data_IF_809649899061
#
_entry.id   IF_809649899061
#
_cell.length_a   1.000
_cell.length_b   1.000
_cell.length_c   1.000
_cell.angle_alpha   90.00
_cell.angle_beta   90.00
_cell.angle_gamma   90.00
#
_symmetry.space_group_name_H-M   'P 1'
#
loop_
_entity.id
_entity.type
_entity.pdbx_description
1 polymer ?
#
# COMPACT_ATOMS: atom_id res chain seq x y z
N UNK A 1 11.54 88.64 9.34
CA UNK A 1 11.37 86.70 9.98
C UNK A 1 11.15 85.62 8.86
N UNK A 2 12.02 85.58 7.95
CA UNK A 2 11.55 85.01 6.51
C UNK A 2 12.45 84.16 6.38
N UNK A 3 13.86 84.41 6.91
CA UNK A 3 15.06 83.64 6.94
C UNK A 3 15.09 82.46 7.80
N UNK A 4 15.17 82.52 8.83
CA UNK A 4 15.34 81.39 9.75
C UNK A 4 13.96 79.83 9.85
N UNK A 5 13.06 80.84 8.81
CA UNK A 5 12.05 79.67 8.74
C UNK A 5 12.68 78.81 6.98
N UNK A 6 13.24 79.00 6.01
CA UNK A 6 13.83 78.98 5.20
C UNK A 6 15.25 77.78 5.48
N UNK A 7 15.51 78.33 6.25
CA UNK A 7 17.05 77.58 7.11
C UNK A 7 16.48 76.59 7.93
N UNK A 8 15.09 76.58 9.05
CA UNK A 8 14.62 75.29 9.04
C UNK A 8 14.27 74.26 8.54
N UNK A 9 13.54 74.77 7.27
CA UNK A 9 13.14 73.64 5.99
C UNK A 9 14.07 73.32 5.20
N UNK A 10 15.35 73.72 5.10
CA UNK A 10 16.65 73.41 4.51
C UNK A 10 17.47 72.43 5.17
N UNK A 11 17.27 72.50 7.05
CA UNK A 11 17.73 71.35 8.00
C UNK A 11 16.83 70.03 7.93
N UNK A 12 15.35 70.22 7.79
CA UNK A 12 14.62 69.46 8.19
C UNK A 12 14.55 68.64 6.57
N UNK A 13 14.78 69.15 5.38
CA UNK A 13 15.15 68.57 4.45
C UNK A 13 16.22 67.99 4.28
N UNK A 14 17.24 68.24 4.91
CA UNK A 14 18.36 67.61 4.53
C UNK A 14 18.66 66.60 5.79
N UNK A 15 17.78 66.67 6.82
CA UNK A 15 18.19 65.47 7.74
C UNK A 15 16.76 64.19 7.09
N UNK A 16 15.72 64.64 6.39
CA UNK A 16 15.03 63.35 6.08
C UNK A 16 16.02 62.97 4.67
N UNK A 17 16.84 64.06 3.95
CA UNK A 17 17.82 63.22 2.85
C UNK A 17 18.25 62.10 3.46
N UNK A 18 19.32 62.76 4.29
CA UNK A 18 20.01 61.57 4.92
C UNK A 18 19.18 60.28 5.36
N UNK A 19 18.44 60.29 5.89
CA UNK A 19 17.48 59.18 6.75
C UNK A 19 17.13 58.35 5.11
N UNK A 20 16.76 58.98 3.83
CA UNK A 20 16.61 57.95 3.04
C UNK A 20 17.82 57.50 2.35
N UNK A 21 18.81 58.28 2.52
CA UNK A 21 20.21 57.47 2.28
C UNK A 21 20.39 56.58 2.95
N UNK A 22 20.62 56.47 4.07
CA UNK A 22 20.41 55.28 5.22
C UNK A 22 19.69 54.19 4.74
N UNK A 23 18.85 53.83 4.94
CA UNK A 23 17.44 53.13 4.46
C UNK A 23 17.96 53.09 2.83
N UNK A 24 18.15 53.68 2.23
CA UNK A 24 18.60 52.87 0.59
C UNK A 24 19.66 52.19 0.77
N UNK A 25 20.57 52.51 1.45
CA UNK A 25 22.07 51.90 1.31
C UNK A 25 21.79 50.09 2.55
N UNK A 26 20.76 50.37 3.25
CA UNK A 26 20.24 49.21 3.87
C UNK A 26 19.38 48.26 2.87
N UNK A 27 18.68 48.88 2.33
CA UNK A 27 18.20 47.86 0.94
C UNK A 27 18.81 47.38 0.17
N UNK A 28 20.15 48.34 -0.30
CA UNK A 28 21.40 47.56 -1.42
C UNK A 28 22.11 46.59 -0.16
N UNK A 29 22.24 46.95 0.79
CA UNK A 29 23.01 45.52 1.71
C UNK A 29 21.83 44.47 2.14
N UNK A 30 20.75 44.62 1.82
CA UNK A 30 19.90 43.50 1.92
C UNK A 30 19.86 42.50 0.36
N UNK A 31 19.60 43.15 -0.05
CA UNK A 31 19.44 42.64 -1.61
C UNK A 31 20.47 41.94 -2.28
N UNK A 32 22.11 42.53 -2.05
CA UNK A 32 23.37 41.73 -2.41
C UNK A 32 23.42 40.37 -1.18
N UNK A 33 22.91 40.77 -0.08
CA UNK A 33 22.85 39.32 0.73
C UNK A 33 21.72 38.42 -0.02
N UNK A 34 20.52 38.80 -0.57
CA UNK A 34 19.80 38.14 -0.90
C UNK A 34 20.04 37.82 -2.02
N UNK A 35 20.83 38.48 -3.10
CA UNK A 35 21.63 38.19 -4.47
C UNK A 35 22.74 36.65 -3.62
N UNK A 36 23.38 36.82 -2.65
CA UNK A 36 24.24 35.54 -2.59
C UNK A 36 23.61 34.20 -2.11
N UNK A 37 22.77 34.85 -1.18
CA UNK A 37 21.70 33.26 -1.18
C UNK A 37 21.39 32.62 -2.02
N UNK A 38 20.84 33.85 -3.00
CA UNK A 38 19.84 32.90 -3.91
C UNK A 38 20.82 32.27 -4.80
N UNK A 39 22.09 32.84 -5.35
CA UNK A 39 23.07 32.11 -6.00
C UNK A 39 23.79 30.78 -5.30
N UNK A 40 23.71 31.00 -4.18
CA UNK A 40 24.07 29.48 -3.34
C UNK A 40 23.05 28.71 -3.17
N UNK A 41 21.63 28.68 -3.35
CA UNK A 41 20.66 28.32 -3.87
C UNK A 41 20.65 27.67 -5.17
N UNK A 42 20.94 28.60 -6.30
CA UNK A 42 21.49 28.20 -7.83
C UNK A 42 22.33 27.24 -7.58
N UNK A 43 23.30 27.38 -6.94
CA UNK A 43 24.39 25.91 -7.00
C UNK A 43 24.43 24.87 -6.44
N UNK A 44 23.50 24.71 -5.52
CA UNK A 44 22.73 23.47 -4.86
C UNK A 44 21.82 22.80 -5.02
N UNK A 45 21.17 23.64 -6.14
CA UNK A 45 19.48 23.32 -6.79
C UNK A 45 19.88 21.65 -7.90
N UNK A 46 21.26 22.09 -8.68
CA UNK A 46 21.38 21.26 -9.53
C UNK A 46 21.58 19.60 -9.40
N UNK A 47 22.28 19.42 -7.91
CA UNK A 47 22.77 18.26 -6.81
C UNK A 47 21.80 17.71 -6.21
N UNK A 48 20.69 18.29 -6.04
CA UNK A 48 18.86 17.91 -5.57
C UNK A 48 18.51 16.95 -6.82
N UNK A 49 18.58 17.60 -7.90
CA UNK A 49 17.86 17.01 -9.29
C UNK A 49 18.72 15.57 -9.53
N UNK A 50 20.66 15.93 -9.26
CA UNK A 50 21.35 14.56 -9.39
C UNK A 50 20.95 13.72 -8.30
N UNK A 51 20.75 13.78 -6.98
CA UNK A 51 20.28 12.87 -6.29
C UNK A 51 18.97 12.53 -6.08
N UNK A 52 17.87 12.76 -6.88
CA UNK A 52 16.70 12.52 -7.28
C UNK A 52 16.85 11.29 -8.55
N UNK A 53 17.31 11.60 -9.41
CA UNK A 53 17.98 10.49 -10.47
C UNK A 53 18.94 9.60 -10.05
N UNK A 54 20.02 9.79 -8.95
CA UNK A 54 20.04 8.35 -8.19
C UNK A 54 19.51 7.47 -7.54
N UNK A 55 18.46 8.37 -6.69
CA UNK A 55 17.53 7.45 -5.83
C UNK A 55 16.75 6.50 -7.01
N UNK A 56 16.16 7.30 -7.98
CA UNK A 56 15.34 6.52 -9.22
C UNK A 56 15.97 5.28 -9.61
N UNK A 57 17.51 5.34 -10.28
CA UNK A 57 18.35 4.26 -10.63
C UNK A 57 18.26 2.93 -9.51
N UNK A 58 18.52 3.87 -8.21
CA UNK A 58 18.66 2.66 -7.36
C UNK A 58 17.05 2.17 -7.22
N UNK A 59 16.29 2.50 -6.57
CA UNK A 59 14.79 2.05 -7.03
C UNK A 59 14.71 0.76 -8.49
N UNK A 60 15.36 1.46 -9.26
CA UNK A 60 15.18 0.62 -10.74
C UNK A 60 16.38 -1.00 -10.07
N UNK A 61 17.65 -0.20 -9.58
CA UNK A 61 18.11 -1.67 -9.30
C UNK A 61 17.55 -3.02 -8.13
N UNK A 62 16.79 -2.00 -7.03
CA UNK A 62 16.39 -3.00 -6.29
C UNK A 62 15.26 -3.92 -6.61
N UNK A 63 14.36 -3.22 -7.99
CA UNK A 63 13.50 -4.07 -8.94
C UNK A 63 13.55 -5.05 -9.02
N UNK A 64 14.92 -4.84 -9.53
CA UNK A 64 15.36 -6.10 -11.04
C UNK A 64 16.25 -7.21 -10.26
N UNK A 65 16.44 -6.57 -8.67
CA UNK A 65 17.32 -7.46 -7.66
C UNK A 65 16.04 -8.65 -7.34
N UNK A 66 14.95 -7.97 -6.57
CA UNK A 66 13.92 -8.43 -6.50
C UNK A 66 13.13 -9.67 -7.84
N UNK A 67 13.24 -8.91 -8.69
CA UNK A 67 12.82 -9.89 -9.72
C UNK A 67 13.67 -10.98 -10.05
N UNK A 68 14.98 -10.83 -10.02
CA UNK A 68 15.89 -12.26 -10.48
C UNK A 68 15.80 -12.85 -8.89
N UNK A 69 15.76 -12.43 -7.51
CA UNK A 69 15.14 -13.27 -6.30
C UNK A 69 14.39 -13.90 -6.64
N UNK A 70 13.35 -13.70 -6.95
CA UNK A 70 11.88 -14.16 -7.17
C UNK A 70 11.87 -15.46 -7.98
N UNK A 71 12.60 -15.04 -9.32
CA UNK A 71 13.29 -15.97 -10.57
C UNK A 71 13.95 -17.34 -9.80
N UNK A 72 15.22 -17.09 -8.74
CA UNK A 72 15.74 -17.98 -8.31
C UNK A 72 15.61 -18.99 -7.48
N UNK A 73 14.16 -18.38 -6.83
CA UNK A 73 13.31 -18.75 -5.73
C UNK A 73 12.44 -20.08 -6.43
N UNK A 74 12.03 -19.64 -7.74
CA UNK A 74 11.08 -20.43 -8.69
C UNK A 74 12.11 -21.68 -9.00
N UNK A 75 12.98 -21.64 -9.35
CA UNK A 75 14.44 -22.32 -9.97
C UNK A 75 14.68 -23.11 -8.69
N UNK A 76 14.84 -22.19 -7.46
CA UNK A 76 15.06 -23.62 -6.04
C UNK A 76 13.84 -24.42 -5.67
N UNK A 77 12.96 -23.97 -5.91
CA UNK A 77 11.52 -24.88 -5.57
C UNK A 77 11.10 -25.76 -6.77
N UNK A 78 11.43 -25.91 -7.99
CA UNK A 78 11.47 -26.37 -9.20
C UNK A 78 12.60 -27.72 -8.95
N UNK A 79 13.94 -26.93 -8.21
CA UNK A 79 15.08 -28.23 -8.64
C UNK A 79 14.56 -28.87 -6.98
N UNK A 80 13.99 -28.47 -5.96
CA UNK A 80 13.48 -29.58 -4.93
C UNK A 80 12.60 -30.28 -4.90
N UNK A 81 11.78 -29.91 -6.00
CA UNK A 81 10.50 -30.67 -6.37
C UNK A 81 10.92 -31.49 -7.15
N UNK A 82 12.06 -31.66 -8.00
CA UNK A 82 12.51 -32.34 -9.16
C UNK A 82 13.23 -33.74 -8.27
N UNK A 83 14.14 -32.93 -7.15
CA UNK A 83 15.28 -34.26 -6.55
C UNK A 83 14.02 -34.79 -5.65
N UNK A 84 12.57 -34.97 -5.15
CA UNK A 84 12.09 -35.86 -4.34
C UNK A 84 10.96 -36.69 -4.91
N UNK A 85 11.46 -37.21 -6.30
CA UNK A 85 11.11 -37.82 -7.56
C UNK A 85 11.49 -39.51 -7.47
N UNK A 86 11.73 -39.97 -6.44
CA UNK A 86 11.99 -41.75 -6.21
C UNK A 86 11.09 -42.25 -5.55
N UNK A 87 10.24 -42.83 -6.55
CA UNK A 87 8.60 -43.59 -6.48
C UNK A 87 7.55 -42.66 -6.19
N UNK A 88 6.80 -44.00 -7.14
CA UNK A 88 5.22 -43.45 -6.89
C UNK A 88 4.83 -44.11 -6.06
N UNK A 89 4.39 -43.64 -4.94
CA UNK A 89 3.05 -44.13 -3.71
C UNK A 89 2.54 -43.19 -3.14
N UNK A 90 1.35 -42.49 -4.22
CA UNK A 90 0.00 -42.00 -3.78
C UNK A 90 0.17 -40.72 -2.06
N UNK A 91 1.48 -39.64 -2.63
CA UNK A 91 1.56 -38.69 -1.61
C UNK A 91 0.90 -37.36 -1.55
N UNK A 92 -0.25 -37.44 -1.61
CA UNK A 92 -1.01 -35.64 -1.29
C UNK A 92 -0.57 -35.22 -0.03
N UNK A 93 0.53 -36.28 0.64
CA UNK A 93 1.20 -35.29 1.82
C UNK A 93 2.43 -34.26 1.50
N UNK A 94 2.77 -34.27 0.00
CA UNK A 94 3.85 -33.01 -0.48
C UNK A 94 3.12 -31.97 -0.93
N UNK A 95 1.53 -32.07 -1.41
CA UNK A 95 0.92 -30.87 -1.84
C UNK A 95 0.15 -30.14 -0.91
N UNK A 96 -0.44 -30.99 0.34
CA UNK A 96 -1.16 -30.61 1.13
C UNK A 96 -0.66 -29.26 1.92
N UNK A 97 0.71 -29.49 2.29
CA UNK A 97 1.51 -28.19 3.07
C UNK A 97 1.34 -27.07 2.16
N UNK A 98 1.62 -26.91 0.84
CA UNK A 98 1.98 -25.91 -0.12
C UNK A 98 0.51 -25.24 0.08
N UNK A 99 -0.22 -25.81 0.02
CA UNK A 99 -1.28 -25.08 -0.17
C UNK A 99 -2.18 -24.44 1.24
N UNK A 100 -1.98 -25.80 1.88
CA UNK A 100 -2.21 -24.81 4.17
C UNK A 100 -1.25 -23.54 3.57
N UNK A 101 -0.27 -23.47 3.61
CA UNK A 101 0.62 -22.47 3.66
C UNK A 101 0.53 -21.67 2.72
N UNK A 102 -0.21 -21.49 1.32
CA UNK A 102 -0.81 -20.55 0.73
C UNK A 102 -2.54 -20.04 1.48
N UNK A 103 -3.31 -20.75 1.73
CA UNK A 103 -4.45 -20.03 2.38
C UNK A 103 -3.90 -19.72 3.85
N UNK A 104 -3.12 -20.30 4.71
CA UNK A 104 -2.26 -18.74 5.48
C UNK A 104 -1.93 -17.83 5.21
N UNK A 105 -0.86 -17.62 3.97
CA UNK A 105 -0.89 -16.82 3.65
C UNK A 105 -1.61 -15.51 2.90
N UNK A 106 -2.96 -16.11 2.27
CA UNK A 106 -4.11 -15.43 1.82
C UNK A 106 -4.51 -14.79 3.43
N UNK A 107 -4.87 -15.37 4.35
CA UNK A 107 -5.47 -15.08 5.43
C UNK A 107 -4.45 -13.90 6.18
N UNK A 108 -3.34 -13.86 6.25
CA UNK A 108 -2.53 -12.80 6.40
C UNK A 108 -2.54 -11.85 5.95
N UNK A 109 -2.60 -11.92 4.25
CA UNK A 109 -2.54 -10.79 3.66
C UNK A 109 -3.91 -10.55 3.62
N UNK A 110 -5.10 -10.76 3.74
CA UNK A 110 -6.49 -10.41 3.88
C UNK A 110 -5.98 -9.53 5.11
N UNK A 111 -5.52 -10.16 6.12
CA UNK A 111 -5.56 -9.07 7.58
C UNK A 111 -4.60 -8.19 7.49
N UNK A 112 -3.51 -8.30 6.46
CA UNK A 112 -2.89 -6.93 6.54
C UNK A 112 -3.30 -5.83 5.98
N UNK A 113 -4.43 -6.23 4.31
CA UNK A 113 -4.97 -5.10 4.03
C UNK A 113 -6.25 -4.93 4.32
N UNK A 114 -6.90 -5.35 5.37
CA UNK A 114 -7.85 -4.72 6.65
C UNK A 114 -6.87 -3.85 7.27
N UNK A 115 -5.59 -4.16 8.38
CA UNK A 115 -5.24 -3.17 8.96
C UNK A 115 -4.92 -2.05 7.82
N UNK A 116 -4.39 -2.41 7.12
CA UNK A 116 -3.59 -1.38 5.99
C UNK A 116 -4.80 -0.26 5.44
N UNK A 117 -5.80 -0.81 5.24
CA UNK A 117 -7.03 0.11 5.24
C UNK A 117 -7.72 0.57 6.48
N UNK A 118 -7.11 0.47 7.63
CA UNK A 118 -7.79 1.05 9.15
C UNK A 118 -8.89 -0.13 9.26
N UNK A 119 -9.38 -0.56 8.41
CA UNK A 119 -10.35 -2.10 8.98
C UNK A 119 -10.15 -2.81 10.18
N UNK A 120 -10.81 -3.03 10.91
CA UNK A 120 -10.88 -4.08 12.22
C UNK A 120 -11.85 -4.85 11.67
N UNK A 121 -12.09 -4.68 10.37
CA UNK A 121 -13.22 -6.09 10.31
C UNK A 121 -13.22 -6.57 8.40
N UNK A 122 -12.91 -7.88 8.38
CA UNK A 122 -12.95 -8.49 7.04
C UNK A 122 -14.19 -8.45 6.46
N UNK A 123 -13.95 -7.98 4.90
CA UNK A 123 -15.39 -8.00 4.55
C UNK A 123 -15.49 -9.54 4.26
N UNK A 124 -16.53 -10.03 4.50
CA UNK A 124 -17.24 -11.54 4.19
C UNK A 124 -17.22 -11.96 3.07
N UNK A 125 -17.45 -11.45 2.37
CA UNK A 125 -17.36 -11.84 0.55
C UNK A 125 -15.81 -12.28 0.56
N UNK A 126 -14.48 -11.61 1.21
CA UNK A 126 -13.42 -12.33 1.16
C UNK A 126 -13.24 -13.57 1.67
N UNK A 127 -14.00 -13.99 2.41
CA UNK A 127 -14.13 -14.95 3.46
C UNK A 127 -14.93 -16.33 2.53
N UNK A 128 -15.71 -15.93 1.57
CA UNK A 128 -16.47 -16.66 1.14
C UNK A 128 -15.51 -16.98 -0.47
N UNK A 129 -14.84 -16.53 -0.90
CA UNK A 129 -14.01 -16.45 -2.35
C UNK A 129 -12.93 -17.30 -1.62
N UNK A 130 -12.47 -17.38 -0.11
CA UNK A 130 -11.50 -18.61 0.48
C UNK A 130 -11.87 -19.60 0.72
N UNK A 131 -13.42 -20.03 0.85
CA UNK A 131 -13.93 -20.98 1.08
C UNK A 131 -14.25 -21.86 -0.15
N UNK A 132 -14.59 -21.25 -1.49
CA UNK A 132 -14.80 -21.82 -2.39
C UNK A 132 -13.49 -21.93 -3.37
N UNK A 133 -12.55 -20.76 -2.87
CA UNK A 133 -11.14 -22.07 -3.26
C UNK A 133 -11.02 -23.29 -3.14
N UNK A 134 -11.04 -23.24 -1.27
CA UNK A 134 -10.78 -24.24 -0.15
C UNK A 134 -11.64 -25.38 -0.94
N UNK A 135 -13.24 -25.31 -1.11
CA UNK A 135 -14.00 -26.45 -1.87
C UNK A 135 -13.40 -26.73 -3.18
N UNK A 136 -13.37 -26.06 -4.08
CA UNK A 136 -12.80 -26.81 -5.27
C UNK A 136 -11.20 -27.32 -5.73
N UNK A 137 -10.45 -27.31 -4.04
CA UNK A 137 -9.18 -28.07 -4.06
C UNK A 137 -9.76 -28.96 -3.99
N UNK A 138 -10.83 -29.34 -3.08
CA UNK A 138 -11.11 -30.32 -2.34
C UNK A 138 -11.85 -31.52 -3.21
N UNK A 139 -12.44 -30.93 -4.49
CA UNK A 139 -12.72 -31.36 -5.66
C UNK A 139 -11.99 -32.05 -6.87
N UNK A 140 -10.68 -31.37 -6.54
CA UNK A 140 -9.42 -31.52 -7.36
C UNK A 140 -8.75 -32.60 -6.94
N UNK A 141 -9.03 -32.68 -5.14
CA UNK A 141 -8.12 -33.68 -4.64
C UNK A 141 -8.74 -35.04 -5.12
N UNK A 142 -10.28 -35.09 -4.96
CA UNK A 142 -11.25 -36.35 -5.06
C UNK A 142 -10.94 -36.79 -6.22
N UNK A 143 -11.18 -35.80 -7.75
CA UNK A 143 -11.18 -36.20 -9.06
C UNK A 143 -9.83 -36.78 -9.32
N UNK A 144 -8.96 -36.41 -8.84
CA UNK A 144 -7.39 -36.99 -8.79
C UNK A 144 -7.09 -38.27 -8.21
N UNK A 145 -8.34 -38.72 -7.34
CA UNK A 145 -8.29 -39.79 -6.66
C UNK A 145 -7.46 -39.55 -5.37
N UNK A 146 -6.70 -38.70 -4.63
CA UNK A 146 -5.63 -38.28 -3.91
C UNK A 146 -5.98 -38.01 -2.52
N UNK A 147 -8.07 -37.62 -2.44
CA UNK A 147 -8.05 -37.79 -1.27
C UNK A 147 -8.62 -38.98 -0.87
N UNK A 148 -8.20 -39.87 0.47
CA UNK A 148 -8.91 -41.02 0.82
C UNK A 148 -10.29 -41.21 1.47
N UNK A 149 -11.43 -40.48 0.95
CA UNK A 149 -12.60 -40.55 1.59
C UNK A 149 -13.46 -41.56 1.83
N UNK A 150 -14.34 -41.93 2.63
CA UNK A 150 -15.29 -43.22 2.35
C UNK A 150 -16.72 -42.72 1.85
N UNK A 151 -17.18 -42.99 1.15
CA UNK A 151 -18.66 -42.94 -0.21
C UNK A 151 -19.33 -41.77 1.30
N UNK A 152 -19.92 -42.19 2.58
CA UNK A 152 -20.17 -41.93 3.40
C UNK A 152 -20.08 -40.39 3.97
N UNK A 153 -18.35 -40.45 4.18
CA UNK A 153 -17.61 -39.20 4.75
C UNK A 153 -18.07 -38.27 3.39
N UNK A 154 -17.93 -38.56 2.49
CA UNK A 154 -18.21 -37.72 0.92
C UNK A 154 -19.93 -37.00 1.31
N UNK A 155 -20.29 -38.05 1.83
CA UNK A 155 -22.21 -37.33 1.50
C UNK A 155 -21.91 -36.69 2.92
N UNK A 156 -21.42 -36.28 3.89
CA UNK A 156 -21.73 -35.74 5.09
C UNK A 156 -20.64 -34.53 4.83
N UNK A 157 -19.68 -34.48 4.03
CA UNK A 157 -19.25 -33.28 3.34
C UNK A 157 -19.80 -32.66 2.62
N UNK A 158 -20.77 -32.90 1.81
CA UNK A 158 -21.59 -32.36 0.86
C UNK A 158 -22.49 -31.81 1.50
N UNK A 159 -23.01 -32.36 2.48
CA UNK A 159 -24.18 -32.13 3.53
C UNK A 159 -23.97 -31.13 4.15
N UNK A 160 -22.67 -31.04 4.92
CA UNK A 160 -22.45 -30.04 5.78
C UNK A 160 -22.12 -28.39 4.62
N UNK A 161 -21.24 -28.27 3.85
CA UNK A 161 -21.03 -27.59 2.77
C UNK A 161 -22.39 -26.83 2.39
N UNK A 162 -23.15 -27.66 1.79
CA UNK A 162 -24.92 -27.16 1.70
C UNK A 162 -25.56 -26.32 2.77
N UNK A 163 -25.69 -26.98 4.21
CA UNK A 163 -25.85 -26.58 5.02
C UNK A 163 -25.19 -25.22 5.62
N UNK A 164 -23.71 -25.34 5.10
CA UNK A 164 -23.04 -23.52 5.32
C UNK A 164 -23.64 -22.61 4.69
N UNK A 165 -23.65 -22.83 3.13
CA UNK A 165 -23.86 -22.59 1.82
C UNK A 165 -25.56 -21.95 2.38
N UNK A 166 -26.59 -22.61 2.62
CA UNK A 166 -27.66 -22.84 2.99
C UNK A 166 -27.63 -21.47 4.21
N UNK A 167 -26.96 -21.76 5.26
CA UNK A 167 -27.20 -20.43 6.41
C UNK A 167 -26.44 -18.78 5.82
N UNK A 168 -25.60 -19.15 5.03
CA UNK A 168 -24.65 -17.45 4.44
C UNK A 168 -25.63 -17.05 3.80
N UNK A 169 -26.37 -17.89 2.86
CA UNK A 169 -27.57 -17.14 1.91
C UNK A 169 -28.89 -16.52 2.81
N UNK A 170 -28.95 -17.17 4.15
CA UNK A 170 -29.56 -16.68 5.18
C UNK A 170 -29.12 -15.20 5.46
N UNK A 171 -28.19 -15.43 5.66
CA UNK A 171 -27.33 -14.13 6.72
C UNK A 171 -27.26 -13.00 5.92
N UNK A 172 -27.16 -13.27 4.40
CA UNK A 172 -26.73 -12.71 3.54
C UNK A 172 -28.18 -11.45 3.64
N UNK A 173 -29.26 -12.54 3.02
CA UNK A 173 -31.04 -11.86 2.84
C UNK A 173 -31.02 -10.99 4.37
N UNK A 174 -30.78 -11.64 5.49
CA UNK A 174 -30.98 -10.66 6.86
C UNK A 174 -30.43 -9.45 6.70
N UNK A 175 -28.81 -9.55 6.49
CA UNK A 175 -27.84 -8.05 5.69
C UNK A 175 -28.88 -7.43 4.81
N UNK A 176 -29.55 -7.51 3.97
CA UNK A 176 -30.17 -7.18 2.91
C UNK A 176 -31.69 -6.39 3.46
N UNK A 177 -32.15 -7.24 4.51
CA UNK A 177 -33.43 -6.68 4.74
C UNK A 177 -32.72 -5.56 6.17
N UNK A 178 -31.70 -5.75 6.72
CA UNK A 178 -31.68 -4.69 7.87
C UNK A 178 -31.06 -3.85 7.46
N UNK A 179 -30.04 -3.59 6.03
CA UNK A 179 -29.73 -2.34 4.95
C UNK A 179 -30.82 -1.69 4.93
N UNK A 180 -31.86 -2.26 4.02
CA UNK A 180 -33.19 -1.65 4.12
C UNK A 180 -33.97 -1.41 4.40
N UNK A 181 -34.25 -1.46 5.59
CA UNK A 181 -34.73 -0.70 6.74
C UNK A 181 -34.11 0.69 7.00
N UNK A 182 -32.76 0.21 7.23
CA UNK A 182 -31.61 1.00 7.89
C UNK A 182 -31.99 2.71 6.56
N UNK A 183 -31.93 1.98 5.58
CA UNK A 183 -31.76 3.37 4.34
C UNK A 183 -33.31 3.89 3.70
N UNK A 184 -34.95 3.28 4.43
CA UNK A 184 -35.72 4.10 4.97
C UNK A 184 -36.04 4.86 5.78
N UNK A 185 -35.27 4.59 6.88
CA UNK A 185 -35.55 5.43 8.21
C UNK A 185 -34.53 6.56 8.22
N UNK A 186 -33.24 6.42 7.07
CA UNK A 186 -32.18 8.02 6.75
C UNK A 186 -33.30 9.11 5.47
N UNK A 187 -34.58 8.62 4.98
CA UNK A 187 -34.83 9.26 3.92
C UNK A 187 -36.25 9.88 4.56
N UNK A 188 -36.57 9.52 5.54
CA UNK A 188 -37.93 10.07 6.30
C UNK A 188 -37.63 11.10 7.74
#
# INVERSE_FOLDING_TARGET
MDGDSRLMLATVAKDNYIEVEAKNNDYKTILEAQKVLINDFAQTMPELDETENKIKDIDAEIADVEEQLLNAQQILIQQLNSNQNKEPKGDAGNILPEIITSFQGDLVKLSQEAVNNGQYNVPIFKLIDLEERASNLISSLEESKMYPETEEENTKRIQNSQAHSAKLAQFLRLLKEIYAKASQEQNN
#
